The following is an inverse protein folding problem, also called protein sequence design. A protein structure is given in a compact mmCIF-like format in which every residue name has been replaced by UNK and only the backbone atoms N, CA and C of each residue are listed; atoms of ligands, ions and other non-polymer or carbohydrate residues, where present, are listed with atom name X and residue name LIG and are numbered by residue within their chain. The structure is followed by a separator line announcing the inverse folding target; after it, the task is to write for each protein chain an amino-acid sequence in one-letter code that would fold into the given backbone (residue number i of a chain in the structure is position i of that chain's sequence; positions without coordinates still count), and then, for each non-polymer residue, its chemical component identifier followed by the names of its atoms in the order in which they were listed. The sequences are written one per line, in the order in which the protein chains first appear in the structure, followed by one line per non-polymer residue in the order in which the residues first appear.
data_IF_194904330552
#
_entry.id   IF_194904330552
#
_cell.length_a   1.000
_cell.length_b   1.000
_cell.length_c   1.000
_cell.angle_alpha   90.00
_cell.angle_beta   90.00
_cell.angle_gamma   90.00
#
_symmetry.space_group_name_H-M   'P 1'
#
loop_
_entity.id
_entity.type
_entity.pdbx_description
1 polymer ?
#
# COMPACT_ATOMS: atom_id res chain seq x y z
N UNK A 1 7.39 -32.84 -9.93
CA UNK A 1 6.91 -31.69 -8.98
C UNK A 1 7.51 -30.20 -8.90
N UNK A 2 7.12 -29.40 -9.16
CA UNK A 2 7.01 -27.67 -9.87
C UNK A 2 6.81 -27.14 -8.65
N UNK A 3 8.09 -26.44 -8.39
CA UNK A 3 8.04 -25.37 -7.41
C UNK A 3 7.66 -24.37 -7.95
N UNK A 4 6.51 -23.71 -6.91
CA UNK A 4 5.33 -22.74 -7.09
C UNK A 4 6.27 -21.60 -6.08
N UNK A 5 6.60 -20.67 -7.59
CA UNK A 5 7.41 -19.34 -7.04
C UNK A 5 6.17 -18.30 -6.49
N UNK A 6 6.34 -17.66 -4.73
CA UNK A 6 5.46 -16.88 -4.61
C UNK A 6 6.00 -15.88 -5.28
N UNK A 7 5.16 -15.44 -6.03
CA UNK A 7 4.78 -13.89 -6.20
C UNK A 7 5.43 -13.01 -5.29
N UNK A 8 6.47 -12.85 -5.45
CA UNK A 8 7.25 -11.72 -4.51
C UNK A 8 6.62 -10.83 -5.01
N UNK A 9 6.27 -9.40 -3.78
CA UNK A 9 6.32 -8.55 -3.92
C UNK A 9 7.19 -7.72 -4.41
N UNK A 10 7.59 -6.95 -5.71
CA UNK A 10 8.46 -6.20 -5.93
C UNK A 10 8.64 -4.67 -5.27
N UNK A 11 9.60 -5.25 -4.03
CA UNK A 11 9.89 -4.05 -3.47
C UNK A 11 10.71 -2.68 -4.55
N UNK A 12 9.96 -1.64 -4.26
CA UNK A 12 10.55 -0.63 -5.07
C UNK A 12 11.41 -0.48 -4.84
N UNK A 13 12.64 -0.72 -5.92
CA UNK A 13 14.13 -0.35 -5.70
C UNK A 13 14.62 0.87 -4.97
N UNK A 14 15.54 0.40 -4.21
CA UNK A 14 16.21 1.54 -3.27
C UNK A 14 17.32 1.98 -4.08
N UNK A 15 16.61 3.48 -4.06
CA UNK A 15 18.24 4.62 -4.58
C UNK A 15 18.66 5.09 -3.86
N UNK A 16 20.77 4.63 -3.77
CA UNK A 16 21.26 5.05 -3.63
C UNK A 16 22.54 5.74 -3.93
N UNK A 17 22.62 7.17 -3.36
CA UNK A 17 23.17 8.49 -3.60
C UNK A 17 24.51 8.19 -2.50
N UNK A 18 25.63 8.25 -2.88
CA UNK A 18 26.84 8.05 -1.71
C UNK A 18 27.76 9.69 -2.44
N UNK A 19 27.87 10.74 -1.57
CA UNK A 19 28.19 11.50 -1.79
C UNK A 19 29.63 11.60 -0.42
N UNK A 20 31.05 12.16 -1.05
CA UNK A 20 32.00 12.21 -0.69
C UNK A 20 32.11 13.18 0.43
N UNK A 21 32.23 13.67 1.33
CA UNK A 21 31.95 14.70 1.83
C UNK A 21 33.66 14.97 2.78
N UNK A 22 34.18 15.99 2.00
CA UNK A 22 35.27 16.46 2.63
C UNK A 22 35.53 17.22 4.43
N UNK A 23 34.01 17.52 4.38
CA UNK A 23 33.67 18.51 5.70
C UNK A 23 33.87 17.29 6.96
N UNK A 24 33.40 16.14 6.61
CA UNK A 24 33.08 14.59 7.61
C UNK A 24 34.52 14.61 7.78
N UNK A 25 35.27 13.86 8.88
CA UNK A 25 36.18 13.42 9.66
C UNK A 25 36.48 11.91 9.80
N UNK A 26 35.27 11.62 10.87
CA UNK A 26 35.04 10.00 11.27
C UNK A 26 33.28 9.70 10.85
N UNK A 27 32.70 10.45 10.74
CA UNK A 27 31.05 9.82 11.19
C UNK A 27 30.75 10.08 9.44
N UNK A 28 29.99 9.01 9.15
CA UNK A 28 28.98 8.57 8.43
C UNK A 28 27.43 9.24 8.88
N UNK A 29 27.21 10.08 7.51
CA UNK A 29 25.52 10.40 7.69
C UNK A 29 25.01 10.00 6.95
N UNK A 30 23.96 9.69 7.45
CA UNK A 30 22.47 9.26 6.08
C UNK A 30 21.20 9.79 6.54
N UNK A 31 20.49 10.18 5.27
CA UNK A 31 19.08 10.14 5.07
C UNK A 31 18.36 9.44 4.02
N UNK A 32 16.80 9.42 4.74
CA UNK A 32 16.17 8.14 3.98
C UNK A 32 14.71 9.02 3.47
N UNK A 33 14.27 9.27 2.25
CA UNK A 33 13.45 9.77 2.00
C UNK A 33 12.33 8.95 0.72
N UNK A 34 11.41 8.30 0.33
CA UNK A 34 10.81 7.69 0.16
C UNK A 34 11.69 6.61 -0.33
N UNK A 35 11.90 6.54 -2.10
CA UNK A 35 12.95 5.41 -2.44
C UNK A 35 14.24 5.90 -2.44
N UNK A 36 14.81 7.21 -1.74
CA UNK A 36 15.77 7.66 -1.92
C UNK A 36 16.33 7.25 -0.92
N UNK A 37 18.08 6.94 -0.64
CA UNK A 37 18.95 6.92 0.66
C UNK A 37 20.23 7.79 -0.05
N UNK A 38 20.54 9.04 0.62
CA UNK A 38 21.66 9.64 0.63
C UNK A 38 22.86 9.55 1.49
N UNK A 39 23.62 9.01 1.58
CA UNK A 39 24.85 8.46 2.72
C UNK A 39 26.12 9.46 1.91
N UNK A 40 26.35 10.15 3.10
CA UNK A 40 27.36 11.35 3.07
C UNK A 40 28.89 10.47 3.91
N UNK A 41 29.74 10.23 3.74
CA UNK A 41 30.98 9.52 3.87
C UNK A 41 32.31 10.40 3.81
N UNK A 42 32.79 9.86 4.71
CA UNK A 42 34.37 10.99 4.68
C UNK A 42 35.24 11.10 3.26
N UNK A 43 35.63 11.94 3.12
CA UNK A 43 36.42 12.16 1.92
C UNK A 43 37.43 10.55 1.66
N UNK A 44 38.16 9.95 2.76
CA UNK A 44 39.33 9.00 3.47
C UNK A 44 38.64 7.84 3.41
N UNK A 45 37.35 7.53 3.35
CA UNK A 45 36.93 6.50 3.85
C UNK A 45 37.51 4.78 2.29
N UNK A 46 38.25 4.21 2.55
CA UNK A 46 38.25 3.18 1.03
C UNK A 46 36.98 2.83 0.53
N UNK A 47 37.01 2.45 -0.72
CA UNK A 47 35.96 1.59 -1.36
C UNK A 47 35.24 0.08 -0.95
N UNK A 48 36.11 -0.33 -0.21
CA UNK A 48 35.53 -1.68 0.37
C UNK A 48 34.75 -1.17 1.71
N UNK A 49 34.97 -0.12 2.17
CA UNK A 49 34.79 0.19 3.42
C UNK A 49 33.31 0.88 3.20
N UNK A 50 33.42 1.78 2.07
CA UNK A 50 31.82 2.45 1.40
C UNK A 50 30.93 1.23 1.40
N UNK A 51 31.08 0.18 0.14
CA UNK A 51 30.14 -0.84 0.08
C UNK A 51 29.84 -1.07 1.49
N UNK A 52 30.83 -1.59 2.25
CA UNK A 52 30.01 -2.45 3.22
C UNK A 52 29.05 -1.51 4.09
N UNK A 53 29.34 -0.29 4.52
CA UNK A 53 28.45 0.63 4.84
C UNK A 53 27.20 1.04 4.11
N UNK A 54 27.14 0.92 2.86
CA UNK A 54 25.90 1.36 1.97
C UNK A 54 25.51 0.05 2.12
N UNK A 55 25.81 -1.27 1.85
CA UNK A 55 25.31 -2.56 2.75
C UNK A 55 24.26 -2.65 3.93
N UNK A 56 24.97 -2.32 4.71
CA UNK A 56 24.17 -2.13 6.09
C UNK A 56 23.27 -1.24 6.32
N UNK A 57 23.41 0.10 5.58
CA UNK A 57 22.30 1.00 5.94
C UNK A 57 21.35 0.76 4.70
N UNK A 58 21.53 0.31 3.47
CA UNK A 58 20.41 -0.66 3.07
C UNK A 58 19.76 -1.16 3.58
N UNK A 59 20.02 -2.39 4.02
CA UNK A 59 19.30 -3.55 4.77
C UNK A 59 18.67 -3.09 5.99
N UNK A 60 19.17 -1.94 6.98
CA UNK A 60 18.52 -0.77 8.12
C UNK A 60 17.31 -0.35 7.51
N UNK A 61 17.37 0.51 6.06
CA UNK A 61 16.23 1.31 5.68
C UNK A 61 14.89 -0.10 5.02
N UNK A 62 15.60 -1.14 4.47
CA UNK A 62 14.66 -2.52 4.52
C UNK A 62 13.93 -2.50 5.12
N UNK A 63 14.23 -2.62 6.56
CA UNK A 63 14.09 -3.20 8.16
C UNK A 63 12.67 -2.40 8.37
N UNK A 64 12.92 -1.28 8.58
CA UNK A 64 12.59 0.23 9.12
C UNK A 64 10.92 0.07 7.75
N UNK A 65 11.59 -0.07 6.76
CA UNK A 65 10.18 0.28 5.50
C UNK A 65 9.56 -0.83 6.05
N UNK A 66 10.00 -1.96 6.17
CA UNK A 66 8.89 -3.40 6.44
C UNK A 66 8.19 -2.88 7.72
N UNK A 67 8.85 -2.44 8.69
CA UNK A 67 7.83 -1.93 10.00
C UNK A 67 6.72 -1.26 9.72
N UNK A 68 7.29 0.29 9.06
CA UNK A 68 5.94 0.98 8.60
C UNK A 68 4.89 0.21 8.27
N UNK A 69 5.39 -0.56 7.07
CA UNK A 69 4.18 -0.99 5.84
C UNK A 69 3.20 -2.38 6.82
N UNK A 70 4.11 -3.05 7.86
CA UNK A 70 3.40 -3.62 8.49
C UNK A 70 2.02 -3.17 9.51
N UNK A 71 2.67 -1.84 10.10
CA UNK A 71 1.88 -1.14 10.96
C UNK A 71 0.83 -0.37 9.93
N UNK A 72 1.07 -0.11 8.97
CA UNK A 72 0.10 0.25 8.29
C UNK A 72 -1.13 -0.27 7.52
N UNK A 73 -0.58 -1.34 7.91
CA UNK A 73 -1.75 -3.05 7.22
C UNK A 73 -2.36 -3.24 8.43
N UNK A 74 -2.08 -3.31 9.56
CA UNK A 74 -2.58 -3.28 10.58
C UNK A 74 -3.63 -2.19 10.90
N UNK A 75 -3.42 -1.02 10.23
CA UNK A 75 -4.41 -0.01 10.73
C UNK A 75 -5.50 -0.57 9.63
N UNK A 76 -5.18 -1.02 8.50
CA UNK A 76 -6.09 -1.45 7.63
C UNK A 76 -7.38 -2.32 7.83
N UNK A 77 -6.54 -3.73 8.42
CA UNK A 77 -7.36 -4.40 9.12
C UNK A 77 -8.29 -3.82 10.24
N UNK A 78 -7.66 -3.30 10.83
CA UNK A 78 -8.73 -2.34 12.30
C UNK A 78 -9.99 -1.59 11.91
N UNK A 79 -9.35 -1.32 10.37
CA UNK A 79 -10.62 -0.40 9.63
C UNK A 79 -11.50 -1.50 8.74
N UNK A 80 -11.12 -1.89 8.76
CA UNK A 80 -11.96 -3.49 7.27
C UNK A 80 -12.77 -4.05 8.59
N UNK A 81 -12.28 -4.40 9.85
CA UNK A 81 -12.60 -5.11 11.03
C UNK A 81 -14.24 -4.30 11.70
N UNK A 82 -13.81 -3.33 11.86
CA UNK A 82 -14.55 -2.13 12.24
C UNK A 82 -15.72 -1.49 11.08
N UNK A 83 -15.47 -2.08 9.98
CA UNK A 83 -16.84 -1.80 8.91
C UNK A 83 -17.63 -2.88 9.16
N UNK A 84 -16.54 -4.06 8.75
CA UNK A 84 -17.70 -5.35 8.92
C UNK A 84 -18.79 -5.19 9.92
N UNK A 85 -18.16 -5.58 11.05
CA UNK A 85 -19.23 -5.12 12.54
C UNK A 85 -20.14 -3.99 12.11
N UNK A 86 -20.01 -2.97 11.98
CA UNK A 86 -20.62 -1.65 11.56
C UNK A 86 -21.55 -1.73 10.91
N UNK A 87 -21.62 -2.10 9.64
CA UNK A 87 -21.98 -2.06 8.14
C UNK A 87 -22.49 -3.30 7.57
N UNK A 88 -21.98 -4.36 7.68
CA UNK A 88 -22.32 -5.85 7.42
C UNK A 88 -22.21 -7.00 7.78
N UNK A 89 -22.75 -6.98 9.00
CA UNK A 89 -23.14 -7.20 10.31
C UNK A 89 -22.29 -8.68 10.95
N UNK A 90 -20.90 -8.25 10.75
CA UNK A 90 -19.94 -9.00 10.85
C UNK A 90 -19.44 -10.39 10.27
N UNK A 91 -20.18 -10.42 8.95
CA UNK A 91 -20.65 -11.51 8.21
C UNK A 91 -19.23 -11.80 7.27
N UNK A 92 -18.89 -10.85 6.69
CA UNK A 92 -17.51 -10.80 5.96
C UNK A 92 -15.99 -11.32 6.16
N UNK A 93 -15.84 -12.68 5.86
CA UNK A 93 -14.42 -13.61 6.11
C UNK A 93 -13.71 -12.71 4.74
N UNK A 94 -12.39 -12.53 5.28
CA UNK A 94 -11.39 -11.90 4.21
C UNK A 94 -10.38 -13.05 4.54
N UNK A 95 -8.84 -13.34 3.91
CA UNK A 95 -7.37 -13.63 4.13
C UNK A 95 -6.71 -12.74 4.35
N UNK A 96 -6.52 -11.91 3.85
CA UNK A 96 -5.29 -10.56 4.39
C UNK A 96 -5.94 -9.40 3.41
N UNK A 97 -5.94 -8.43 4.54
CA UNK A 97 -5.98 -6.73 3.69
C UNK A 97 -4.69 -5.91 4.03
N UNK A 98 -4.07 -5.40 2.75
CA UNK A 98 -2.82 -4.64 2.75
C UNK A 98 -2.43 -3.51 1.85
N UNK A 99 -1.46 -2.82 1.92
CA UNK A 99 -1.15 -1.77 1.13
C UNK A 99 -0.38 -2.24 0.06
N UNK A 100 -0.59 -1.53 -1.63
CA UNK A 100 0.42 -1.70 -2.36
C UNK A 100 0.46 -0.61 -3.63
N UNK A 101 1.77 -0.60 -3.68
CA UNK A 101 1.98 0.26 -4.53
C UNK A 101 2.43 -0.04 -6.01
N UNK A 102 2.31 -0.85 -6.39
CA UNK A 102 2.15 -1.54 -7.99
C UNK A 102 0.57 -1.23 -9.13
N UNK A 103 -0.38 -0.79 -7.86
CA UNK A 103 -2.05 -0.79 -8.46
C UNK A 103 -1.70 0.72 -8.92
N UNK A 104 -2.09 0.94 -9.79
CA UNK A 104 -1.99 2.31 -10.94
C UNK A 104 -3.79 2.61 -11.37
N UNK A 105 -4.21 1.72 -11.93
CA UNK A 105 -5.45 1.47 -12.57
C UNK A 105 -6.76 1.72 -11.89
N UNK A 106 -6.72 1.07 -10.66
CA UNK A 106 -7.64 0.90 -9.46
C UNK A 106 -7.26 1.36 -8.09
N UNK A 107 -8.37 1.56 -7.35
CA UNK A 107 -7.85 1.77 -6.32
C UNK A 107 -7.85 0.69 -4.40
N UNK A 108 -8.70 -0.15 -5.29
CA UNK A 108 -8.25 -1.12 -4.45
C UNK A 108 -8.21 -2.98 -5.08
N UNK A 109 -8.61 -3.79 -5.02
CA UNK A 109 -8.71 -5.43 -5.30
C UNK A 109 -9.41 -6.10 -4.82
N UNK A 110 -10.24 -6.68 -4.47
CA UNK A 110 -10.28 -8.17 -3.84
C UNK A 110 -10.31 -9.58 -4.85
N UNK A 111 -9.82 -10.74 -4.06
CA UNK A 111 -9.49 -11.68 -5.23
C UNK A 111 -10.82 -12.44 -4.69
N UNK A 112 -11.23 -13.47 -5.34
CA UNK A 112 -11.69 -14.50 -5.56
C UNK A 112 -11.90 -15.54 -6.04
N UNK A 113 -11.62 -16.90 -5.20
CA UNK A 113 -11.46 -17.86 -5.67
C UNK A 113 -9.83 -18.62 -5.99
N UNK A 114 -9.43 -19.66 -5.82
CA UNK A 114 -7.97 -20.16 -5.53
C UNK A 114 -7.16 -20.15 -4.59
N UNK A 115 -6.02 -19.89 -5.13
CA UNK A 115 -4.99 -19.78 -3.69
C UNK A 115 -4.50 -18.64 -3.03
N UNK A 116 -5.36 -17.14 -3.63
CA UNK A 116 -5.67 -16.28 -3.09
C UNK A 116 -6.13 -15.46 -2.40
N UNK A 117 -7.63 -16.40 -2.45
CA UNK A 117 -9.10 -15.87 -1.97
C UNK A 117 -9.30 -15.20 -0.97
N UNK A 118 -9.87 -14.04 -0.69
CA UNK A 118 -10.23 -13.49 0.37
C UNK A 118 -9.17 -12.37 0.66
N UNK A 119 -7.65 -12.44 -0.47
CA UNK A 119 -7.12 -11.69 0.20
C UNK A 119 -7.41 -9.91 -0.74
N UNK A 120 -7.41 -8.64 0.02
CA UNK A 120 -7.64 -7.53 -0.11
C UNK A 120 -6.61 -6.70 -0.49
N UNK A 121 -6.49 -5.57 -1.43
CA UNK A 121 -5.42 -4.92 -1.72
C UNK A 121 -5.95 -3.75 -2.04
N UNK A 122 -5.22 -2.69 -1.49
CA UNK A 122 -5.53 -0.90 -1.23
C UNK A 122 -4.25 -0.35 -1.88
N UNK A 123 -4.88 0.10 -2.76
CA UNK A 123 -4.08 1.05 -3.73
C UNK A 123 -3.07 2.33 -2.77
N UNK A 124 -1.64 2.38 -2.59
CA UNK A 124 -1.00 3.15 -1.58
C UNK A 124 -1.49 4.57 -2.35
N UNK A 125 -1.69 5.15 -3.42
CA UNK A 125 -2.01 6.40 -4.06
C UNK A 125 -3.19 6.79 -3.23
N UNK A 126 -3.94 6.09 -2.34
CA UNK A 126 -4.88 6.82 -1.45
C UNK A 126 -4.83 7.13 -0.43
N UNK A 127 -3.22 6.66 0.13
CA UNK A 127 -2.79 7.38 1.51
C UNK A 127 -3.14 8.53 2.03
N UNK A 128 -3.03 9.54 1.03
CA UNK A 128 -3.23 10.77 1.47
C UNK A 128 -4.48 11.33 1.57
N UNK A 129 -5.52 10.38 0.97
CA UNK A 129 -7.11 11.12 0.78
C UNK A 129 -8.03 10.95 2.13
N UNK A 130 -8.71 11.44 2.61
CA UNK A 130 -9.67 11.50 3.43
C UNK A 130 -9.88 10.28 4.19
N UNK A 131 -9.49 10.16 5.24
CA UNK A 131 -10.35 9.14 6.04
C UNK A 131 -11.45 8.25 5.60
N UNK A 132 -12.32 8.89 5.03
CA UNK A 132 -13.66 8.17 4.70
C UNK A 132 -13.66 7.63 3.51
N UNK A 133 -12.66 8.43 2.41
CA UNK A 133 -12.48 7.65 1.04
C UNK A 133 -11.77 6.47 1.10
N UNK A 134 -11.07 6.31 2.32
CA UNK A 134 -10.18 5.01 2.74
C UNK A 134 -10.97 3.85 3.22
N UNK A 135 -11.75 3.94 3.88
CA UNK A 135 -13.13 3.67 4.47
C UNK A 135 -13.98 3.19 3.69
N UNK A 136 -14.55 4.10 2.50
CA UNK A 136 -15.48 3.73 1.24
C UNK A 136 -14.17 2.63 0.69
N UNK A 137 -13.27 2.75 0.40
CA UNK A 137 -12.58 1.99 -0.71
C UNK A 137 -12.45 0.33 -0.10
N UNK A 138 -12.25 0.15 1.22
CA UNK A 138 -12.11 -1.15 2.28
C UNK A 138 -13.50 -1.67 2.36
N UNK A 139 -14.31 -0.59 2.62
CA UNK A 139 -16.12 -1.58 2.63
C UNK A 139 -16.15 -1.75 0.82
N UNK A 140 -15.67 -1.04 0.11
CA UNK A 140 -16.01 -1.68 -1.55
C UNK A 140 -15.32 -3.04 -1.67
N UNK A 141 -14.34 -3.14 -1.35
CA UNK A 141 -13.63 -4.71 -1.32
C UNK A 141 -14.05 -5.70 -0.47
N UNK A 142 -14.49 -5.57 0.79
CA UNK A 142 -15.40 -6.16 1.69
C UNK A 142 -16.77 -6.82 1.12
N UNK A 143 -17.48 -5.58 0.21
CA UNK A 143 -19.03 -6.21 -0.63
C UNK A 143 -18.35 -7.12 -1.83
N UNK A 144 -17.57 -7.50 -2.03
CA UNK A 144 -16.99 -8.40 -3.37
C UNK A 144 -16.84 -9.35 -2.47
N UNK A 145 -16.38 -9.73 -1.85
CA UNK A 145 -16.60 -10.92 -0.71
C UNK A 145 -18.03 -11.49 -0.83
N UNK A 146 -19.00 -10.83 -0.97
CA UNK A 146 -20.44 -11.29 -0.96
C UNK A 146 -21.53 -11.35 -2.44
N UNK A 147 -20.62 -9.61 -3.12
CA UNK A 147 -20.80 -9.65 -4.31
C UNK A 147 -19.81 -9.69 -5.37
N UNK A 148 -19.45 -10.52 -6.31
CA UNK A 148 -18.21 -10.28 -7.21
C UNK A 148 -18.14 -8.97 -8.52
N UNK A 149 -19.76 -8.96 -8.60
CA UNK A 149 -19.73 -8.10 -9.77
C UNK A 149 -20.50 -6.58 -8.92
N UNK A 150 -20.67 -5.39 -9.97
CA UNK A 150 -21.25 -4.23 -9.60
C UNK A 150 -22.58 -4.54 -9.81
N UNK A 151 -23.52 -5.46 -9.19
CA UNK A 151 -24.84 -5.51 -9.59
C UNK A 151 -25.17 -4.98 -8.70
N UNK A 152 -26.67 -4.33 -8.54
CA UNK A 152 -27.57 -3.44 -7.67
C UNK A 152 -27.60 -4.52 -6.59
N UNK A 153 -27.30 -5.35 -6.42
CA UNK A 153 -27.15 -5.89 -4.83
C UNK A 153 -26.21 -5.57 -4.24
N UNK A 154 -25.05 -5.34 -5.00
CA UNK A 154 -23.49 -5.10 -4.54
C UNK A 154 -24.20 -3.43 -3.98
N UNK A 155 -24.32 -2.93 -4.95
CA UNK A 155 -24.68 -1.42 -4.65
C UNK A 155 -25.54 -1.32 -3.57
N UNK A 156 -26.76 -1.99 -3.03
CA UNK A 156 -27.38 -2.02 -2.34
C UNK A 156 -27.07 -2.70 -1.09
N UNK A 157 -26.07 -3.00 -1.01
CA UNK A 157 -25.32 -3.82 0.00
C UNK A 157 -24.13 -2.88 0.51
N UNK A 158 -23.32 -2.41 0.01
CA UNK A 158 -22.37 -1.18 -0.13
C UNK A 158 -22.84 -0.23 0.57
N UNK A 159 -24.39 0.53 -0.11
CA UNK A 159 -24.93 1.62 0.54
C UNK A 159 -24.96 1.63 1.80
N UNK A 160 -25.39 0.53 2.62
CA UNK A 160 -25.16 0.39 4.12
C UNK A 160 -23.96 1.19 4.53
N UNK A 161 -23.30 1.22 4.04
CA UNK A 161 -21.88 2.12 4.37
C UNK A 161 -22.50 3.82 4.59
N UNK A 162 -22.58 4.49 5.21
CA UNK A 162 -23.03 5.75 5.73
C UNK A 162 -22.52 6.72 4.63
N UNK A 163 -21.56 6.30 4.22
CA UNK A 163 -20.89 8.12 3.63
C UNK A 163 -20.38 7.32 1.95
N UNK A 164 -20.96 6.15 1.36
CA UNK A 164 -20.77 5.90 0.24
C UNK A 164 -21.27 6.78 -0.80
N UNK A 165 -22.28 7.15 -1.07
CA UNK A 165 -22.46 7.89 -2.00
C UNK A 165 -21.22 9.39 -1.96
N UNK A 166 -21.12 10.06 -1.01
CA UNK A 166 -20.09 10.90 -0.68
C UNK A 166 -18.56 10.58 -1.23
N UNK A 167 -18.44 9.52 -0.80
CA UNK A 167 -16.92 8.71 -1.32
C UNK A 167 -16.87 8.72 -2.84
N UNK A 168 -18.20 8.01 -2.99
CA UNK A 168 -18.46 8.05 -5.05
C UNK A 168 -18.17 8.87 -5.63
N UNK A 169 -19.06 10.24 -4.56
CA UNK A 169 -18.81 11.71 -5.69
C UNK A 169 -17.62 12.26 -5.55
N UNK A 170 -16.30 12.26 -4.37
CA UNK A 170 -14.86 12.39 -4.23
C UNK A 170 -14.52 11.61 -5.19
N UNK A 171 -14.28 9.94 -6.03
CA UNK A 171 -13.45 9.80 -6.08
C UNK A 171 -13.66 10.04 -8.11
N UNK A 172 -15.12 10.19 -8.18
CA UNK A 172 -15.23 10.41 -10.14
C UNK A 172 -15.09 12.13 -9.54
N UNK A 173 -14.86 12.86 -8.83
CA UNK A 173 -14.55 14.26 -9.06
C UNK A 173 -12.88 14.15 -9.31
N UNK A 174 -11.93 13.02 -8.72
CA UNK A 174 -11.05 12.65 -8.58
C UNK A 174 -10.30 12.75 -10.08
N UNK A 175 -11.16 11.18 -10.43
CA UNK A 175 -10.60 10.68 -11.68
C UNK A 175 -10.99 11.86 -13.02
N UNK A 176 -11.97 12.06 -12.88
CA UNK A 176 -12.46 13.18 -13.69
C UNK A 176 -11.20 14.78 -14.14
N UNK A 177 -10.71 15.25 -13.11
CA UNK A 177 -9.18 15.65 -13.10
C UNK A 177 -8.40 15.68 -12.89
N UNK A 178 -7.79 14.26 -13.05
CA UNK A 178 -6.72 13.18 -13.47
C UNK A 178 -7.63 12.89 -14.94
N UNK A 179 -8.14 12.81 -15.78
CA UNK A 179 -8.69 12.33 -16.67
C UNK A 179 -8.26 10.74 -16.90
N UNK A 180 -8.66 10.00 -15.71
CA UNK A 180 -8.87 8.72 -15.49
C UNK A 180 -10.67 8.20 -15.25
N UNK A 181 -10.33 7.21 -16.11
CA UNK A 181 -11.93 6.64 -15.96
C UNK A 181 -12.19 5.99 -14.71
N UNK A 182 -13.13 6.53 -14.29
CA UNK A 182 -14.07 6.43 -12.67
C UNK A 182 -14.78 5.06 -12.84
N UNK A 183 -15.04 4.48 -13.95
CA UNK A 183 -15.72 2.96 -13.87
C UNK A 183 -14.26 1.88 -13.52
N UNK A 184 -13.15 2.84 -13.76
CA UNK A 184 -12.21 1.74 -13.61
C UNK A 184 -11.46 1.64 -13.01
N UNK A 185 -11.60 3.10 -11.59
CA UNK A 185 -10.76 3.42 -10.13
C UNK A 185 -11.88 2.33 -9.32
N UNK A 186 -13.11 2.40 -9.55
CA UNK A 186 -14.44 1.46 -8.46
C UNK A 186 -14.23 -0.07 -9.18
#
# INVERSE_FOLDING_TARGET
MTKRQRADVEEDPIDVEVVRDGRLRTRVHWEWSGNQVRIRVPRRVPKREVERLVAEIVEEVKQRRAKVRARADADLEAIARRINRQHFDGEIEWHSIRWVGNMRKRLGSCTTGGPTDGDIRISDRIKGWPAWVIEYAVAHELAHRKHPNHSEEFWAYLGRHPKAERARGFILGVAFQLGEDADTLL
#
